data_IF_790032215438
#
_entry.id   IF_790032215438
#
_cell.length_a   1.000
_cell.length_b   1.000
_cell.length_c   1.000
_cell.angle_alpha   90.00
_cell.angle_beta   90.00
_cell.angle_gamma   90.00
#
_symmetry.space_group_name_H-M   'P 1'
#
loop_
_entity.id
_entity.type
_entity.pdbx_description
1 polymer ?
#
# COMPACT_ATOMS: atom_id res chain seq x y z
N UNK A 1 -4.47 8.17 16.40
CA UNK A 1 -4.83 7.36 14.67
C UNK A 1 -4.79 8.59 13.72
N UNK A 2 -3.88 8.77 12.79
CA UNK A 2 -3.77 9.30 11.80
C UNK A 2 -4.63 8.60 10.79
N UNK A 3 -6.08 9.98 10.44
CA UNK A 3 -7.16 8.97 9.63
C UNK A 3 -6.45 9.53 8.37
N UNK A 4 -5.90 8.33 7.45
CA UNK A 4 -5.91 7.86 5.70
C UNK A 4 -6.58 7.67 5.28
N UNK A 5 -7.10 8.62 4.32
CA UNK A 5 -8.46 8.15 3.38
C UNK A 5 -7.59 7.32 2.26
N UNK A 6 -7.83 6.20 2.33
CA UNK A 6 -7.52 5.02 1.01
C UNK A 6 -8.41 5.30 -0.45
N UNK A 7 -7.79 5.26 -1.50
CA UNK A 7 -8.42 4.98 -2.70
C UNK A 7 -8.61 3.97 -3.36
N UNK A 8 -9.33 2.95 -3.11
CA UNK A 8 -9.67 1.43 -3.54
C UNK A 8 -10.59 1.44 -4.53
N UNK A 9 -9.65 0.98 -5.75
CA UNK A 9 -10.89 0.67 -7.20
C UNK A 9 -11.04 -0.46 -7.09
N UNK A 10 -12.17 -0.88 -7.69
CA UNK A 10 -12.90 -2.52 -7.80
C UNK A 10 -13.26 -2.50 -9.49
N UNK A 11 -12.54 -1.74 -9.89
CA UNK A 11 -12.66 -1.83 -11.54
C UNK A 11 -11.74 -3.18 -11.84
N UNK A 12 -12.24 -3.58 -13.08
CA UNK A 12 -11.01 -4.77 -13.79
C UNK A 12 -9.37 -4.06 -13.73
N UNK A 13 -8.79 -4.95 -13.13
CA UNK A 13 -7.09 -4.61 -13.05
C UNK A 13 -7.15 -3.21 -12.07
N UNK A 14 -7.90 -3.02 -10.98
CA UNK A 14 -8.20 -2.06 -9.90
C UNK A 14 -6.97 -2.21 -9.24
N UNK A 15 -6.81 -1.52 -7.80
CA UNK A 15 -6.37 -1.69 -7.30
C UNK A 15 -6.16 -2.88 -6.00
N UNK A 16 -7.47 -3.26 -5.87
CA UNK A 16 -8.24 -4.58 -5.06
C UNK A 16 -7.52 -5.23 -5.90
N UNK A 17 -8.04 -5.86 -6.92
CA UNK A 17 -7.45 -7.27 -7.83
C UNK A 17 -6.07 -7.75 -7.84
N UNK A 18 -5.54 -6.37 -7.77
CA UNK A 18 -3.70 -6.46 -8.01
C UNK A 18 -3.34 -6.86 -6.81
N UNK A 19 -3.50 -6.40 -5.47
CA UNK A 19 -3.19 -6.86 -3.99
C UNK A 19 -3.57 -8.21 -3.73
N UNK A 20 -4.85 -8.40 -4.07
CA UNK A 20 -5.37 -9.87 -4.11
C UNK A 20 -5.09 -10.67 -5.37
N UNK A 21 -4.71 -10.22 -6.24
CA UNK A 21 -3.68 -11.16 -6.95
C UNK A 21 -1.92 -11.64 -6.33
N UNK A 22 -1.54 -10.76 -5.12
CA UNK A 22 -0.39 -11.30 -4.69
C UNK A 22 -0.82 -11.99 -3.36
N UNK A 23 -1.96 -12.30 -3.41
CA UNK A 23 -2.40 -13.19 -1.78
C UNK A 23 -2.37 -12.54 -0.50
N UNK A 24 -2.73 -10.96 -0.58
CA UNK A 24 -2.61 -9.87 0.17
C UNK A 24 -4.12 -9.37 0.31
N UNK A 25 -4.86 -8.71 1.25
CA UNK A 25 -5.93 -8.13 1.61
C UNK A 25 -6.00 -6.39 1.10
N UNK A 26 -7.08 -5.66 1.31
CA UNK A 26 -6.69 -4.24 1.37
C UNK A 26 -6.36 -3.69 3.03
N UNK A 27 -6.84 -4.85 3.74
CA UNK A 27 -6.16 -4.74 5.71
C UNK A 27 -4.87 -5.21 5.46
N UNK A 28 -4.68 -6.11 5.08
CA UNK A 28 -3.13 -6.05 5.18
C UNK A 28 -1.81 -5.00 4.73
N UNK A 29 -2.67 -4.30 3.46
CA UNK A 29 -1.75 -3.24 2.89
C UNK A 29 -1.96 -2.13 3.92
N UNK A 30 -3.17 -1.82 4.80
CA UNK A 30 -3.32 -0.80 5.46
C UNK A 30 -2.91 -0.83 6.86
N UNK A 31 -2.41 -2.26 7.72
CA UNK A 31 -1.87 -2.70 8.16
C UNK A 31 -0.25 -2.46 8.24
N UNK A 32 0.48 -2.86 6.73
CA UNK A 32 1.72 -2.43 6.35
C UNK A 32 2.16 -1.05 6.42
N UNK A 33 1.32 0.02 5.82
CA UNK A 33 0.86 1.21 5.66
C UNK A 33 1.12 2.08 7.30
N UNK A 34 0.30 1.40 7.82
CA UNK A 34 0.55 2.15 9.48
C UNK A 34 1.51 1.37 10.59
N UNK A 35 2.30 0.49 10.24
CA UNK A 35 2.93 -0.35 10.54
C UNK A 35 4.06 -0.43 10.08
N UNK A 36 4.79 0.21 9.11
CA UNK A 36 5.91 -0.13 8.38
C UNK A 36 7.16 -0.07 9.09
N UNK A 37 7.84 -0.59 9.04
CA UNK A 37 9.39 -0.36 9.45
C UNK A 37 10.01 0.83 8.59
N UNK A 38 10.49 0.39 7.16
CA UNK A 38 10.78 1.42 6.06
C UNK A 38 10.15 1.95 5.28
N UNK A 39 10.28 3.28 5.03
CA UNK A 39 9.76 4.24 4.05
C UNK A 39 10.82 4.40 2.98
N UNK A 40 10.62 4.26 1.69
CA UNK A 40 11.67 4.69 0.49
C UNK A 40 11.11 5.99 -0.39
N UNK A 41 11.23 6.40 -0.73
CA UNK A 41 10.77 7.11 -1.93
C UNK A 41 11.54 6.65 -3.21
N UNK A 42 10.78 5.90 -4.46
CA UNK A 42 11.64 5.88 -5.57
C UNK A 42 12.04 7.51 -6.45
N UNK A 43 13.28 7.36 -6.38
CA UNK A 43 13.45 8.38 -7.02
C UNK A 43 13.31 8.67 -8.90
N UNK A 44 12.74 7.07 -9.34
CA UNK A 44 12.51 7.14 -11.00
C UNK A 44 11.39 7.56 -10.64
N UNK A 45 10.46 6.88 -10.19
CA UNK A 45 8.90 6.52 -10.58
C UNK A 45 8.16 7.59 -9.67
N UNK A 46 8.98 8.56 -8.71
CA UNK A 46 7.96 9.13 -7.66
C UNK A 46 6.96 8.82 -6.14
N UNK A 47 6.89 7.11 -7.13
CA UNK A 47 6.27 6.37 -6.29
C UNK A 47 6.69 6.25 -4.43
N UNK A 48 5.93 6.04 -3.61
CA UNK A 48 6.21 5.93 -2.40
C UNK A 48 5.89 4.25 -2.12
N UNK A 49 7.20 4.35 -1.37
CA UNK A 49 7.05 2.29 -0.92
C UNK A 49 7.18 2.24 0.43
N UNK A 50 6.70 1.81 0.99
CA UNK A 50 6.57 1.25 2.75
C UNK A 50 6.43 -0.26 2.66
N UNK A 51 7.72 -0.77 3.42
CA UNK A 51 7.97 -1.87 3.57
C UNK A 51 7.69 -2.16 5.04
N UNK A 52 6.91 -3.53 5.60
CA UNK A 52 6.17 -3.96 6.71
C UNK A 52 6.18 -5.24 6.86
N UNK A 53 5.61 -5.30 8.15
CA UNK A 53 4.80 -6.79 8.22
C UNK A 53 3.38 -6.86 8.64
N UNK A 54 2.58 -8.01 7.93
CA UNK A 54 1.42 -8.05 7.88
C UNK A 54 1.02 -8.52 9.50
N UNK A 55 0.06 -9.01 9.77
CA UNK A 55 -0.70 -9.01 11.24
C UNK A 55 0.18 -10.88 11.38
N UNK A 56 -0.03 -11.31 10.22
CA UNK A 56 0.53 -13.23 10.22
C UNK A 56 2.03 -12.99 9.71
N UNK A 57 2.41 -12.00 9.79
CA UNK A 57 4.20 -11.58 10.06
C UNK A 57 4.56 -12.18 8.58
N UNK A 58 4.22 -11.79 7.65
CA UNK A 58 4.73 -11.84 6.32
C UNK A 58 5.54 -10.28 5.98
N UNK A 59 6.47 -10.40 4.89
CA UNK A 59 6.88 -9.10 4.81
C UNK A 59 6.83 -8.50 3.32
N UNK A 60 6.48 -7.29 3.72
CA UNK A 60 5.49 -6.73 2.21
C UNK A 60 6.24 -5.67 1.90
N UNK A 61 6.13 -5.17 0.76
CA UNK A 61 6.08 -3.88 0.21
C UNK A 61 5.18 -3.36 -0.38
N UNK A 62 4.18 -1.98 0.53
CA UNK A 62 3.33 -1.87 -0.27
C UNK A 62 3.86 -0.26 -1.06
N UNK A 63 2.96 0.14 -2.05
CA UNK A 63 3.59 0.71 -2.94
C UNK A 63 2.07 1.53 -3.48
N UNK A 64 2.46 2.86 -2.93
CA UNK A 64 1.58 3.90 -3.04
C UNK A 64 1.77 5.11 -3.65
N UNK A 65 0.74 5.57 -4.34
CA UNK A 65 0.65 7.12 -4.28
C UNK A 65 0.23 7.92 -3.56
N UNK A 66 0.57 9.23 -3.20
CA UNK A 66 0.31 9.90 -1.79
C UNK A 66 -0.20 11.07 -2.37
N UNK A 67 -1.74 11.62 -2.49
CA UNK A 67 -1.91 12.78 -2.93
C UNK A 67 -1.72 14.16 -1.71
N UNK A 68 -0.89 14.71 -1.82
CA UNK A 68 -1.05 15.85 -0.48
C UNK A 68 -1.94 16.68 -0.44
N UNK A 69 -2.65 17.04 -1.39
CA UNK A 69 -3.95 18.65 -1.67
C UNK A 69 -4.73 17.43 -0.72
N UNK A 70 -5.33 15.81 -0.88
CA UNK A 70 -6.90 15.70 -0.49
C UNK A 70 -6.24 14.42 0.73
N UNK A 71 -5.14 14.37 1.37
CA UNK A 71 -4.31 14.09 2.12
C UNK A 71 -5.03 12.39 1.83
N UNK A 72 -4.79 11.89 0.80
CA UNK A 72 -5.40 10.49 -0.22
C UNK A 72 -4.31 9.58 -0.51
N UNK A 73 -4.22 8.40 0.38
CA UNK A 73 -3.68 7.06 0.14
C UNK A 73 -4.25 6.41 -1.35
N UNK A 74 -3.39 6.17 -2.58
CA UNK A 74 -3.83 5.45 -3.49
C UNK A 74 -3.12 4.61 -3.92
N UNK A 75 -3.04 3.35 -3.37
CA UNK A 75 -2.63 2.19 -3.34
C UNK A 75 -2.23 1.49 -5.03
N UNK A 76 -0.98 1.09 -5.08
CA UNK A 76 -0.60 0.78 -6.38
C UNK A 76 -0.24 -0.83 -6.93
N UNK A 77 -0.24 -1.09 -5.78
CA UNK A 77 0.04 -2.73 -5.80
C UNK A 77 0.64 -2.81 -4.20
N UNK A 78 0.99 -4.12 -3.94
CA UNK A 78 1.18 -4.66 -2.51
C UNK A 78 1.78 -5.90 -2.66
N UNK A 79 3.10 -6.49 -2.04
CA UNK A 79 3.66 -7.68 -2.61
C UNK A 79 4.46 -8.60 -1.67
N UNK A 80 4.53 -10.03 -1.51
CA UNK A 80 5.36 -10.19 -0.60
C UNK A 80 7.07 -9.88 -0.80
N UNK A 81 8.31 -9.78 -0.16
CA UNK A 81 9.57 -9.70 -0.41
C UNK A 81 10.31 -10.86 0.16
#
# INVERSE_FOLDING_TARGET
>A
MAWFRYYWSDEPKGNIQKIADHGLTTDDFEFVFENYETEVLSHSSHRLIRFGYTADGRYVAAVFEWDEVDVTVIPVTAYEV
#
